data_IF_967364377128
#
_entry.id   IF_967364377128
#
_cell.length_a   1.000
_cell.length_b   1.000
_cell.length_c   1.000
_cell.angle_alpha   90.00
_cell.angle_beta   90.00
_cell.angle_gamma   90.00
#
_symmetry.space_group_name_H-M   'P 1'
#
loop_
_entity.id
_entity.type
_entity.pdbx_description
1 polymer ?
#
# COMPACT_ATOMS: atom_id res chain seq x y z
N UNK A 1 13.96 -4.37 -13.23
CA UNK A 1 13.42 -5.32 -12.19
C UNK A 1 12.68 -3.95 -11.69
N UNK A 2 10.88 -4.95 -11.20
CA UNK A 2 9.93 -4.16 -10.67
C UNK A 2 9.52 -4.50 -9.78
N UNK A 3 9.64 -3.56 -8.89
CA UNK A 3 9.04 -3.68 -6.97
C UNK A 3 7.39 -3.42 -7.29
N UNK A 4 6.52 -4.34 -6.50
CA UNK A 4 5.44 -3.72 -6.00
C UNK A 4 5.75 -3.67 -4.33
N UNK A 5 4.80 -2.65 -3.72
CA UNK A 5 4.43 -2.57 -2.53
C UNK A 5 3.22 -2.39 -2.26
N UNK A 6 2.55 -3.33 -1.50
CA UNK A 6 1.57 -2.76 -0.84
C UNK A 6 1.09 -2.80 0.51
N UNK A 7 0.50 -1.52 0.63
CA UNK A 7 -0.26 -1.14 1.61
C UNK A 7 -1.16 -1.28 2.33
N UNK A 8 -1.14 -1.91 3.46
CA UNK A 8 -2.30 -3.15 3.91
C UNK A 8 -2.08 -4.24 3.49
N UNK A 9 -1.18 -4.96 3.32
CA UNK A 9 -1.32 -6.14 2.88
C UNK A 9 -1.57 -7.72 3.89
N UNK A 10 -2.03 -6.73 5.13
CA UNK A 10 -2.29 -8.00 6.03
C UNK A 10 -4.16 -8.35 5.56
N UNK A 11 -4.76 -7.08 5.41
CA UNK A 11 -6.13 -7.01 5.78
C UNK A 11 -7.05 -7.97 4.44
N UNK A 12 -8.58 -8.00 4.35
CA UNK A 12 -8.81 -8.94 3.81
C UNK A 12 -9.07 -8.67 2.43
N UNK A 13 -8.53 -7.75 1.58
CA UNK A 13 -8.16 -6.93 0.06
C UNK A 13 -6.57 -7.43 -0.10
N UNK A 14 -5.97 -6.85 1.26
CA UNK A 14 -4.53 -7.13 0.95
C UNK A 14 -3.48 -8.51 0.79
N UNK A 15 -4.45 -9.37 1.56
CA UNK A 15 -4.46 -10.78 1.54
C UNK A 15 -3.63 -11.70 0.15
N UNK A 16 -5.63 -11.34 -0.58
CA UNK A 16 -5.51 -11.96 -1.94
C UNK A 16 -4.90 -11.20 -3.37
N UNK A 17 -4.66 -10.15 -2.81
CA UNK A 17 -4.36 -9.04 -3.72
C UNK A 17 -2.60 -9.30 -3.98
N UNK A 18 -2.50 -9.72 -2.79
CA UNK A 18 -0.89 -10.05 -2.74
C UNK A 18 -0.54 -11.59 -3.58
N UNK A 19 -0.82 -12.42 -3.21
CA UNK A 19 -0.80 -13.68 -3.77
C UNK A 19 -1.29 -13.84 -5.12
N UNK A 20 -2.36 -13.12 -5.94
CA UNK A 20 -2.42 -12.33 -7.34
C UNK A 20 -1.23 -11.97 -7.64
N UNK A 21 -0.72 -10.97 -7.72
CA UNK A 21 0.52 -10.64 -7.47
C UNK A 21 1.90 -11.28 -7.56
N UNK A 22 1.86 -11.82 -6.57
CA UNK A 22 3.19 -12.58 -6.93
C UNK A 22 3.43 -13.49 -8.23
N UNK A 23 2.01 -14.29 -8.33
CA UNK A 23 2.04 -14.90 -9.38
C UNK A 23 2.53 -14.51 -10.89
N UNK A 24 2.46 -12.85 -10.75
CA UNK A 24 2.47 -12.17 -12.21
C UNK A 24 3.93 -12.32 -12.38
N UNK A 25 4.44 -12.73 -14.06
CA UNK A 25 5.77 -12.78 -14.55
C UNK A 25 6.20 -11.04 -14.20
N UNK A 26 5.59 -10.54 -14.47
CA UNK A 26 6.06 -8.62 -14.26
C UNK A 26 6.40 -8.09 -13.41
N UNK A 27 6.63 -9.00 -12.28
CA UNK A 27 6.82 -8.60 -11.12
C UNK A 27 7.67 -9.41 -10.30
N UNK A 28 9.11 -8.80 -9.72
CA UNK A 28 10.25 -9.26 -9.34
C UNK A 28 10.42 -8.97 -8.19
N UNK A 29 9.62 -8.23 -7.36
CA UNK A 29 9.78 -8.14 -5.73
C UNK A 29 8.68 -7.59 -5.35
N UNK A 30 8.09 -8.00 -4.34
CA UNK A 30 6.84 -7.93 -3.92
C UNK A 30 7.05 -7.47 -2.17
N UNK A 31 7.06 -6.11 -2.01
CA UNK A 31 6.98 -6.05 -0.48
C UNK A 31 5.74 -5.69 0.22
N UNK A 32 5.27 -6.01 0.92
CA UNK A 32 3.88 -6.58 2.17
C UNK A 32 4.03 -5.43 3.33
N UNK A 33 3.90 -4.12 3.70
CA UNK A 33 3.46 -3.25 4.23
C UNK A 33 2.20 -3.46 5.28
N UNK A 34 1.96 -3.68 6.68
CA UNK A 34 1.30 -3.51 7.47
C UNK A 34 1.44 -3.11 8.69
N UNK A 35 0.63 -2.89 9.27
CA UNK A 35 0.77 -2.47 10.88
C UNK A 35 0.66 -3.73 11.60
N UNK A 36 0.14 -4.85 11.25
CA UNK A 36 -0.05 -5.99 11.92
C UNK A 36 -0.38 -7.49 10.67
N UNK A 37 1.04 -8.89 11.31
CA UNK A 37 0.94 -9.46 10.15
C UNK A 37 2.01 -9.79 9.41
N UNK A 38 1.85 -8.53 8.26
CA UNK A 38 2.92 -8.38 7.24
C UNK A 38 4.13 -9.78 6.97
N UNK A 39 5.13 -9.60 8.11
CA UNK A 39 5.71 -10.73 8.37
C UNK A 39 5.18 -11.76 8.07
N UNK A 40 4.15 -12.06 8.64
CA UNK A 40 3.76 -13.55 8.83
C UNK A 40 3.08 -13.80 7.03
N UNK A 41 2.24 -13.01 6.50
CA UNK A 41 1.71 -12.87 5.14
C UNK A 41 3.04 -12.86 4.06
N UNK A 42 3.70 -12.59 4.49
CA UNK A 42 5.14 -12.54 3.33
C UNK A 42 5.89 -13.83 3.51
N UNK A 43 5.44 -14.72 4.71
CA UNK A 43 6.20 -16.06 5.27
C UNK A 43 5.34 -17.20 4.58
N UNK A 44 4.44 -17.14 4.38
CA UNK A 44 3.54 -17.93 3.54
C UNK A 44 3.61 -17.74 2.02
N UNK A 45 3.49 -16.72 1.91
CA UNK A 45 3.36 -16.31 0.19
C UNK A 45 4.78 -16.85 0.11
N UNK A 46 5.97 -16.48 0.81
CA UNK A 46 7.17 -16.88 0.51
C UNK A 46 7.49 -18.76 -0.05
N UNK A 47 6.12 -19.74 -0.15
CA UNK A 47 6.50 -21.12 -0.09
C UNK A 47 6.37 -21.43 -1.63
N UNK A 48 5.24 -19.97 -2.26
CA UNK A 48 5.04 -20.37 -3.57
C UNK A 48 5.96 -20.11 -4.69
N UNK A 49 6.27 -21.21 -5.76
CA UNK A 49 7.13 -21.07 -6.43
C UNK A 49 7.40 -20.39 -7.62
N UNK A 50 7.21 -18.84 -7.44
CA UNK A 50 7.63 -17.86 -8.34
C UNK A 50 8.85 -17.26 -8.68
N UNK A 51 9.32 -16.69 -9.70
CA UNK A 51 10.59 -16.30 -9.40
C UNK A 51 10.69 -14.67 -8.85
N UNK A 52 9.56 -14.31 -8.20
CA UNK A 52 9.26 -13.06 -7.58
C UNK A 52 10.28 -13.47 -6.29
N UNK A 53 10.80 -12.64 -5.51
CA UNK A 53 11.26 -12.49 -4.16
C UNK A 53 10.03 -11.83 -3.23
N UNK A 54 9.09 -11.92 -1.87
CA UNK A 54 8.54 -11.47 -1.31
C UNK A 54 8.90 -11.25 0.21
N UNK A 55 8.97 -10.20 0.90
CA UNK A 55 9.12 -9.53 1.77
C UNK A 55 8.07 -9.07 2.51
N UNK A 56 8.04 -8.83 3.75
CA UNK A 56 7.11 -8.22 4.91
C UNK A 56 7.72 -7.55 5.68
N UNK A 57 7.12 -6.31 5.84
CA UNK A 57 7.75 -5.31 6.54
C UNK A 57 6.76 -4.76 8.01
N UNK A 58 7.18 -4.70 8.94
CA UNK A 58 6.04 -4.12 10.27
C UNK A 58 5.36 -2.83 10.27
N UNK A 59 5.05 -2.18 11.39
CA UNK A 59 4.81 -1.01 12.01
C UNK A 59 6.01 -0.11 11.21
N UNK A 60 6.90 -0.20 11.86
CA UNK A 60 7.92 0.74 11.88
C UNK A 60 8.86 0.63 11.02
N UNK A 61 8.92 -0.13 9.64
CA UNK A 61 9.28 -0.46 8.60
C UNK A 61 8.76 -0.10 7.29
N UNK A 62 7.65 1.07 7.31
CA UNK A 62 7.30 1.70 6.23
C UNK A 62 8.29 2.68 4.96
N UNK A 63 9.24 2.84 5.46
CA UNK A 63 10.11 3.71 4.73
C UNK A 63 11.20 2.43 3.83
N UNK A 64 11.48 1.36 4.60
CA UNK A 64 12.06 0.39 4.06
C UNK A 64 11.14 -0.56 2.55
N UNK A 65 9.55 -0.80 3.45
CA UNK A 65 8.96 -1.52 2.69
C UNK A 65 8.92 -0.69 1.13
N UNK A 66 9.03 0.91 1.11
CA UNK A 66 8.32 2.20 0.04
C UNK A 66 9.79 2.03 -0.93
N UNK A 67 11.04 2.44 -0.06
CA UNK A 67 12.13 2.45 -1.03
C UNK A 67 12.30 1.36 -2.37
N UNK A 68 12.60 2.59 -2.97
CA UNK A 68 12.32 2.03 -4.40
C UNK A 68 11.66 1.57 -5.27
N UNK A 69 10.20 1.67 -4.81
CA UNK A 69 9.25 0.96 -5.40
C UNK A 69 9.03 1.37 -6.49
N UNK A 70 8.26 0.78 -7.18
CA UNK A 70 7.99 1.04 -9.08
C UNK A 70 6.17 1.06 -9.05
N UNK A 71 5.67 0.61 -7.82
CA UNK A 71 4.10 0.49 -7.90
C UNK A 71 3.81 0.23 -6.19
N UNK A 72 3.25 1.40 -5.70
CA UNK A 72 2.19 1.03 -4.27
C UNK A 72 1.13 0.90 -4.43
N UNK A 73 0.55 -0.15 -4.06
CA UNK A 73 -0.92 -0.22 -3.85
C UNK A 73 -1.29 -0.26 -2.82
N UNK A 74 -2.75 1.11 -2.52
CA UNK A 74 -3.15 1.11 -1.31
C UNK A 74 -4.38 0.55 -1.13
N UNK A 75 -4.64 -0.68 -0.62
CA UNK A 75 -5.84 -1.34 -0.26
C UNK A 75 -6.10 -0.87 1.33
N UNK A 76 -5.03 -0.31 2.39
CA UNK A 76 -5.12 0.11 3.33
C UNK A 76 -6.58 0.72 3.97
N UNK A 77 -7.04 0.51 4.78
CA UNK A 77 -7.76 1.27 5.39
C UNK A 77 -8.89 0.48 6.25
N UNK A 78 -9.82 1.00 7.07
CA UNK A 78 -10.84 0.11 8.04
C UNK A 78 -12.32 -0.17 7.16
N UNK A 79 -12.42 -1.19 6.82
CA UNK A 79 -13.76 -1.49 7.06
C UNK A 79 -15.10 -0.65 7.40
N UNK A 80 -15.95 -0.26 6.48
CA UNK A 80 -17.37 0.16 7.60
C UNK A 80 -17.73 -1.11 8.28
N UNK A 81 -18.09 -0.95 9.60
CA UNK A 81 -18.48 -1.68 10.50
C UNK A 81 -20.05 -1.02 10.69
N UNK A 82 -20.84 -1.65 11.10
CA UNK A 82 -22.27 -1.47 11.66
C UNK A 82 -21.62 -0.42 12.56
N UNK A 83 -22.91 0.86 12.83
CA UNK A 83 -23.12 1.85 13.51
C UNK A 83 -21.83 2.73 13.27
N UNK A 84 -21.17 2.63 12.32
CA UNK A 84 -19.89 4.02 12.10
C UNK A 84 -20.87 4.58 10.58
N UNK A 85 -20.37 5.80 10.87
CA UNK A 85 -21.03 7.01 10.26
C UNK A 85 -20.08 7.08 8.42
N UNK A 86 -20.54 7.54 7.80
CA UNK A 86 -19.42 7.95 6.58
C UNK A 86 -18.31 8.73 6.80
N UNK A 87 -18.75 9.65 7.64
CA UNK A 87 -17.48 10.70 7.98
C UNK A 87 -16.69 10.30 8.95
N UNK A 88 -17.13 9.67 9.78
CA UNK A 88 -16.12 8.75 10.71
C UNK A 88 -15.06 7.81 9.76
N UNK A 89 -15.26 6.90 8.89
CA UNK A 89 -14.90 6.14 7.85
C UNK A 89 -13.91 6.93 7.59
N UNK A 90 -14.46 8.35 7.00
CA UNK A 90 -13.72 9.17 6.08
C UNK A 90 -12.27 9.70 6.66
N UNK A 91 -12.72 10.24 8.06
CA UNK A 91 -11.79 10.69 9.12
C UNK A 91 -10.21 9.26 8.86
N UNK A 92 -11.20 8.23 9.46
CA UNK A 92 -10.26 7.51 10.19
C UNK A 92 -9.14 7.01 8.77
N UNK A 93 -9.65 6.79 7.34
CA UNK A 93 -9.08 6.59 6.28
C UNK A 93 -8.44 7.46 5.56
N UNK A 94 -8.74 8.95 6.11
CA UNK A 94 -7.73 10.16 5.80
C UNK A 94 -6.90 10.10 5.98
N UNK A 95 -6.92 9.56 7.40
CA UNK A 95 -5.22 9.56 8.03
C UNK A 95 -4.56 8.71 7.97
N UNK A 96 -4.67 7.29 7.55
CA UNK A 96 -4.40 6.45 6.97
C UNK A 96 -3.50 6.34 5.64
N UNK A 97 -4.54 7.46 4.57
CA UNK A 97 -4.16 7.57 3.64
C UNK A 97 -2.75 8.67 3.24
N UNK A 98 -3.25 9.54 3.77
CA UNK A 98 -2.20 10.77 4.44
C UNK A 98 -0.55 10.31 4.64
N UNK A 99 -0.42 9.42 5.66
CA UNK A 99 0.76 9.27 5.93
C UNK A 99 1.46 8.12 5.22
N UNK A 100 0.42 7.28 4.71
CA UNK A 100 1.36 6.44 3.49
C UNK A 100 1.93 7.47 2.16
N UNK A 101 0.80 8.29 1.80
CA UNK A 101 1.57 9.46 0.76
C UNK A 101 2.39 9.93 1.15
N UNK A 102 2.80 10.73 2.31
CA UNK A 102 4.11 10.81 3.06
C UNK A 102 4.98 10.15 3.03
N UNK A 103 5.02 8.91 3.50
CA UNK A 103 5.47 7.77 2.86
C UNK A 103 5.84 7.67 1.57
N UNK A 104 5.59 7.60 1.00
CA UNK A 104 5.60 7.24 -0.54
C UNK A 104 6.69 8.36 -1.11
N UNK A 105 5.81 9.77 -0.73
CA UNK A 105 6.66 11.06 -1.79
C UNK A 105 8.52 11.27 -0.99
N UNK A 106 8.41 10.96 0.36
CA UNK A 106 10.12 10.79 0.49
C UNK A 106 10.40 9.46 0.42
N UNK A 107 10.36 8.69 -0.10
CA UNK A 107 11.09 7.12 -0.06
C UNK A 107 10.48 6.35 -1.60
N UNK A 108 9.72 6.73 -2.27
CA UNK A 108 9.53 6.69 -3.95
C UNK A 108 9.12 7.56 -4.82
N UNK A 109 8.96 8.52 -4.60
CA UNK A 109 8.20 9.94 -5.34
C UNK A 109 7.90 9.47 -6.80
N UNK A 110 8.56 8.55 -7.67
CA UNK A 110 8.51 8.38 -9.08
C UNK A 110 7.42 6.89 -8.85
N UNK A 111 7.19 6.15 -8.10
CA UNK A 111 6.49 5.28 -7.58
C UNK A 111 4.92 5.59 -8.82
N UNK A 112 3.78 5.00 -9.46
CA UNK A 112 2.15 5.01 -9.96
C UNK A 112 1.63 5.17 -8.47
N UNK A 113 0.85 5.14 -8.07
CA UNK A 113 0.27 5.20 -6.67
C UNK A 113 -1.44 4.78 -7.27
N UNK A 114 -1.36 3.59 -6.87
CA UNK A 114 -3.09 3.01 -7.01
C UNK A 114 -4.01 2.84 -5.70
N UNK A 115 -4.70 3.91 -5.49
CA UNK A 115 -5.38 4.30 -3.95
C UNK A 115 -6.68 3.20 -4.49
N UNK A 116 -6.56 2.07 -3.43
CA UNK A 116 -8.02 1.20 -3.06
C UNK A 116 -8.71 1.96 -2.14
N UNK A 117 -7.89 2.38 -0.91
CA UNK A 117 -8.73 3.23 -0.14
C UNK A 117 -9.56 3.95 0.26
N UNK A 118 -10.92 3.37 0.20
CA UNK A 118 -12.27 4.04 0.12
C UNK A 118 -12.45 5.58 1.50
N UNK A 119 -13.82 6.43 1.31
CA UNK A 119 -14.02 6.62 -0.11
C UNK A 119 -12.66 7.04 -0.96
N UNK A 120 -12.88 6.39 -2.51
CA UNK A 120 -11.78 7.15 -3.44
C UNK A 120 -11.67 8.38 -4.05
N UNK A 121 -13.13 8.76 -3.92
CA UNK A 121 -13.23 9.96 -4.61
C UNK A 121 -12.84 11.24 -3.54
N UNK A 122 -12.45 10.50 -1.99
CA UNK A 122 -11.32 11.84 -1.53
C UNK A 122 -10.33 11.55 -1.00
N UNK A 123 -10.13 10.05 -1.31
CA UNK A 123 -8.74 9.77 -0.77
C UNK A 123 -7.72 9.98 -1.72
N UNK A 124 -7.86 9.88 -3.30
CA UNK A 124 -7.35 10.27 -3.99
C UNK A 124 -6.53 12.16 -3.97
N UNK A 125 -7.49 12.30 -4.15
CA UNK A 125 -7.39 13.79 -3.69
C UNK A 125 -6.39 14.32 -2.58
N UNK A 126 -6.63 13.59 -1.24
CA UNK A 126 -5.51 13.40 -0.24
C UNK A 126 -4.34 12.95 -0.83
N UNK A 127 -4.14 12.01 -1.44
CA UNK A 127 -2.50 11.76 -2.09
C UNK A 127 -2.38 12.59 -3.02
N UNK A 128 -2.77 13.16 -3.86
CA UNK A 128 -2.61 14.12 -4.67
C UNK A 128 -1.57 15.50 -3.66
N UNK A 129 -2.90 15.95 -3.01
CA UNK A 129 -1.98 17.52 -2.06
C UNK A 129 -1.16 16.84 -1.40
N UNK A 130 -1.12 15.66 -0.91
CA UNK A 130 0.43 15.35 0.00
C UNK A 130 1.31 15.21 -1.13
N UNK A 131 1.09 14.88 -2.11
CA UNK A 131 2.41 14.50 -2.98
C UNK A 131 2.73 16.00 -3.31
N UNK A 132 1.75 17.16 -3.68
CA UNK A 132 1.99 18.50 -3.72
C UNK A 132 2.51 19.20 -2.84
N UNK A 133 2.72 18.98 -1.73
CA UNK A 133 2.95 19.45 -0.43
C UNK A 133 4.55 19.18 -0.73
N UNK A 134 4.84 18.49 -1.13
CA UNK A 134 6.17 17.97 -0.92
C UNK A 134 6.88 18.21 -2.71
N UNK A 135 6.24 18.63 -3.49
CA UNK A 135 6.70 18.96 -4.63
C UNK A 135 7.59 17.90 -5.57
N UNK A 136 6.46 16.74 -5.55
CA UNK A 136 6.61 15.38 -6.10
C UNK A 136 5.51 15.02 -6.87
N UNK A 137 4.25 15.91 -7.03
CA UNK A 137 3.65 15.19 -7.77
C UNK A 137 3.44 14.90 -9.50
N UNK A 138 3.06 14.05 -9.50
CA UNK A 138 2.68 13.77 -11.29
C UNK A 138 1.85 13.47 -11.16
N UNK A 139 1.02 14.02 -12.07
CA UNK A 139 -0.75 13.32 -12.67
C UNK A 139 -0.66 12.07 -13.46
N UNK A 140 0.61 11.52 -13.70
CA UNK A 140 0.38 10.46 -14.89
C UNK A 140 0.98 9.49 -14.17
#
# INVERSE_FOLDING_TARGET
MVKVTICGAAGGIGQPLSLLLLQSDLITQLALFDVVNAPGVAADLSHINTHSTVKGYGKEQMNEALKDAHTVVIPAGVPRKPGMSRDDLFKINAGIVRDLAEGIANNCPNACVLVISNPVNSTVPIVCEVLKKHGVFNPK
#
